data_IF_108392057943
#
_entry.id   IF_108392057943
#
_cell.length_a   1.000
_cell.length_b   1.000
_cell.length_c   1.000
_cell.angle_alpha   90.00
_cell.angle_beta   90.00
_cell.angle_gamma   90.00
#
_symmetry.space_group_name_H-M   'P 1'
#
loop_
_entity.id
_entity.type
_entity.pdbx_description
1 polymer ?
#
# COMPACT_ATOMS: atom_id res chain seq x y z
N UNK A 1 16.31 15.46 2.80
CA UNK A 1 15.61 16.07 2.43
C UNK A 1 16.06 17.38 3.80
N UNK A 2 16.30 17.98 3.85
CA UNK A 2 16.49 19.00 4.88
C UNK A 2 15.49 19.55 5.82
N UNK A 3 15.20 19.34 6.82
CA UNK A 3 14.24 20.36 7.19
C UNK A 3 14.52 21.47 8.09
N UNK A 4 13.43 22.66 6.99
CA UNK A 4 13.32 23.80 7.22
C UNK A 4 12.92 24.07 8.96
N UNK A 5 13.44 24.87 9.68
CA UNK A 5 13.79 25.60 10.92
C UNK A 5 14.43 27.16 11.38
N UNK A 6 14.04 27.20 12.63
CA UNK A 6 14.08 28.50 13.29
C UNK A 6 15.20 28.46 14.35
N UNK A 7 15.92 28.88 14.41
CA UNK A 7 16.61 29.17 16.28
C UNK A 7 15.77 29.81 16.69
N UNK A 8 14.96 29.30 17.51
CA UNK A 8 13.98 29.93 18.47
C UNK A 8 13.01 28.64 19.22
N UNK A 9 12.19 28.85 19.90
CA UNK A 9 11.82 28.45 21.09
C UNK A 9 10.66 27.75 20.25
N UNK A 10 9.57 28.66 19.55
CA UNK A 10 8.73 28.25 18.53
C UNK A 10 8.85 27.32 18.14
N UNK A 11 9.59 26.73 17.16
CA UNK A 11 10.25 26.20 15.86
C UNK A 11 10.31 25.21 17.35
N UNK A 12 11.22 24.95 17.56
CA UNK A 12 11.62 23.84 19.10
C UNK A 12 10.35 23.19 19.12
N UNK A 13 8.98 23.83 19.43
CA UNK A 13 7.89 23.09 20.16
C UNK A 13 7.33 22.46 18.92
N UNK A 14 7.18 23.18 17.69
CA UNK A 14 6.53 22.73 16.74
C UNK A 14 7.27 21.61 16.08
N UNK A 15 8.49 21.31 16.36
CA UNK A 15 9.54 19.99 16.01
C UNK A 15 9.19 19.20 16.78
N UNK A 16 8.84 19.09 18.43
CA UNK A 16 9.25 18.56 18.93
C UNK A 16 7.58 17.75 18.79
N UNK A 17 6.46 18.86 18.70
CA UNK A 17 5.18 18.27 18.33
C UNK A 17 4.79 16.97 17.29
N UNK A 18 5.73 17.90 16.12
CA UNK A 18 6.08 17.10 14.94
C UNK A 18 6.82 15.37 14.99
N UNK A 19 7.80 15.42 16.00
CA UNK A 19 8.35 13.83 15.94
C UNK A 19 7.79 13.33 16.68
N UNK A 20 6.91 13.79 17.83
CA UNK A 20 5.73 13.20 18.77
C UNK A 20 4.96 12.27 17.65
N UNK A 21 4.16 12.94 16.78
CA UNK A 21 3.41 12.12 16.30
C UNK A 21 4.14 11.43 15.42
N UNK A 22 5.18 11.55 14.56
CA UNK A 22 5.82 10.48 13.58
C UNK A 22 6.03 9.29 14.40
N UNK A 23 6.17 9.47 16.04
CA UNK A 23 7.15 7.96 16.14
C UNK A 23 5.65 7.26 16.62
N UNK A 24 4.77 8.23 17.29
CA UNK A 24 3.21 7.40 17.23
C UNK A 24 3.25 6.83 16.15
N UNK A 25 3.02 7.27 15.05
CA UNK A 25 2.49 6.68 13.70
C UNK A 25 3.19 5.95 13.43
N UNK A 26 4.57 5.95 13.45
CA UNK A 26 5.33 4.93 12.88
C UNK A 26 4.56 3.31 13.19
N UNK A 27 4.80 2.94 14.10
CA UNK A 27 4.36 1.51 14.58
C UNK A 27 2.94 1.24 14.00
N UNK A 28 1.95 2.15 13.63
CA UNK A 28 0.56 1.85 12.88
C UNK A 28 1.04 1.89 11.48
N UNK A 29 1.64 2.28 10.77
CA UNK A 29 2.07 2.12 9.63
C UNK A 29 2.82 0.81 8.99
N UNK A 30 4.00 0.42 9.98
CA UNK A 30 4.55 -0.62 10.02
C UNK A 30 3.48 -1.86 10.20
N UNK A 31 2.68 -2.07 10.96
CA UNK A 31 1.49 -2.62 10.74
C UNK A 31 0.65 -3.05 9.78
N UNK A 32 0.51 -1.71 9.36
CA UNK A 32 -0.07 -1.66 8.36
C UNK A 32 0.51 -2.16 6.91
N UNK A 33 1.92 -2.03 7.10
CA UNK A 33 2.73 -2.68 5.91
C UNK A 33 3.10 -4.39 6.20
N UNK A 34 3.07 -4.73 7.20
CA UNK A 34 3.10 -6.03 7.63
C UNK A 34 2.16 -7.11 7.40
N UNK A 35 0.94 -6.01 7.53
CA UNK A 35 -0.49 -6.97 6.92
C UNK A 35 -0.76 -6.40 5.82
N UNK A 36 -0.03 -6.04 4.88
CA UNK A 36 -0.46 -5.92 3.71
C UNK A 36 0.66 -6.59 3.03
N UNK A 37 2.07 -6.97 3.46
CA UNK A 37 2.86 -7.99 3.45
C UNK A 37 2.14 -9.37 3.39
N UNK A 38 1.52 -9.67 4.25
CA UNK A 38 0.82 -11.13 4.45
C UNK A 38 -0.09 -11.73 3.73
N UNK A 39 -1.05 -10.14 2.97
CA UNK A 39 -2.21 -10.17 2.31
C UNK A 39 -1.60 -10.54 0.79
N UNK A 40 0.10 -9.97 0.58
CA UNK A 40 0.26 -9.75 -1.02
C UNK A 40 0.94 -11.39 -1.33
N UNK A 41 1.04 -11.89 -0.23
CA UNK A 41 1.88 -13.18 -0.36
C UNK A 41 0.69 -14.43 -0.57
N UNK A 42 -0.29 -14.26 0.28
CA UNK A 42 -1.64 -15.38 0.66
C UNK A 42 -2.32 -14.93 -1.33
N UNK A 43 -2.35 -13.63 -1.48
CA UNK A 43 -3.07 -13.71 -2.62
C UNK A 43 -1.99 -13.69 -4.51
N UNK A 44 -0.69 -14.04 -3.83
CA UNK A 44 0.09 -14.41 -4.72
C UNK A 44 0.13 -15.90 -4.99
N UNK A 45 -0.18 -16.83 -3.98
CA UNK A 45 -0.22 -17.82 -3.89
C UNK A 45 -1.45 -18.88 -4.17
N UNK A 46 -2.63 -17.86 -4.19
CA UNK A 46 -3.93 -17.79 -4.64
C UNK A 46 -4.06 -17.70 -5.98
N UNK A 47 -3.18 -16.61 -6.76
CA UNK A 47 -2.94 -16.64 -7.94
C UNK A 47 -2.27 -17.71 -8.68
N UNK A 48 -1.18 -18.37 -8.50
CA UNK A 48 -0.47 -19.14 -8.90
C UNK A 48 -1.71 -20.67 -8.84
N UNK A 49 -2.16 -20.64 -7.65
CA UNK A 49 -3.20 -22.10 -7.88
C UNK A 49 -4.32 -22.00 -8.78
N UNK A 50 -5.02 -20.65 -9.28
CA UNK A 50 -5.84 -20.57 -10.26
C UNK A 50 -5.04 -20.59 -11.42
N UNK A 51 -3.90 -20.57 -11.52
CA UNK A 51 -3.02 -20.32 -12.70
C UNK A 51 -2.67 -21.95 -13.23
N UNK A 52 -2.36 -22.63 -12.48
CA UNK A 52 -2.05 -23.76 -12.52
C UNK A 52 -3.49 -24.78 -12.51
N UNK A 53 -4.26 -24.24 -12.13
CA UNK A 53 -5.70 -25.04 -12.60
C UNK A 53 -6.30 -24.79 -13.63
N UNK A 54 -6.76 -23.52 -14.23
CA UNK A 54 -6.39 -22.76 -15.83
C UNK A 54 -5.49 -23.79 -17.10
N UNK A 55 -4.56 -23.75 -16.28
CA UNK A 55 -3.55 -24.74 -17.25
C UNK A 55 -3.94 -26.05 -17.27
N UNK A 56 -3.95 -26.93 -16.37
CA UNK A 56 -5.15 -28.46 -16.10
C UNK A 56 -6.17 -28.23 -16.96
N UNK A 57 -6.76 -27.51 -16.57
CA UNK A 57 -8.08 -27.78 -17.33
C UNK A 57 -8.27 -27.73 -18.73
N UNK A 58 -7.46 -26.85 -19.16
CA UNK A 58 -6.67 -26.42 -20.92
C UNK A 58 -6.29 -27.87 -21.49
N UNK A 59 -5.39 -28.27 -20.78
CA UNK A 59 -4.50 -29.54 -21.03
C UNK A 59 -5.50 -30.84 -21.39
N UNK A 60 -6.52 -30.77 -20.10
CA UNK A 60 -7.64 -31.75 -19.89
C UNK A 60 -8.23 -31.89 -21.86
N UNK A 61 -8.57 -30.94 -21.84
CA UNK A 61 -9.18 -30.76 -22.85
C UNK A 61 -8.62 -30.54 -24.34
N UNK A 62 -7.35 -30.58 -24.47
CA UNK A 62 -6.54 -30.31 -25.21
C UNK A 62 -6.19 -31.75 -26.44
N UNK A 63 -7.19 -32.96 -25.91
CA UNK A 63 -7.79 -34.05 -26.60
C UNK A 63 -8.64 -33.56 -27.25
N UNK A 64 -9.65 -32.78 -26.59
CA UNK A 64 -11.24 -32.90 -27.60
C UNK A 64 -10.97 -31.18 -28.65
N UNK A 65 -9.65 -30.71 -28.96
CA UNK A 65 -9.15 -29.91 -29.90
C UNK A 65 -9.89 -29.71 -31.16
N UNK A 66 -9.76 -31.03 -31.63
CA UNK A 66 -11.03 -31.22 -32.91
C UNK A 66 -12.17 -31.03 -32.82
N UNK A 67 -12.53 -31.36 -31.78
CA UNK A 67 -14.31 -30.93 -32.00
C UNK A 67 -14.31 -29.37 -31.97
N UNK A 68 -13.56 -28.62 -31.08
CA UNK A 68 -13.98 -27.16 -30.94
C UNK A 68 -14.06 -26.43 -32.14
N UNK A 69 -13.45 -27.08 -33.63
CA UNK A 69 -13.44 -26.40 -34.27
C UNK A 69 -14.65 -26.27 -34.88
N UNK A 70 -15.81 -27.40 -34.71
CA UNK A 70 -17.26 -27.50 -35.09
C UNK A 70 -18.04 -26.57 -33.82
N UNK A 71 -17.76 -26.47 -33.10
CA UNK A 71 -18.22 -25.50 -31.90
C UNK A 71 -18.25 -24.09 -32.40
N UNK A 72 -19.66 -23.28 -32.64
CA UNK A 72 -19.76 -21.99 -32.64
C UNK A 72 -19.71 -21.16 -31.11
N UNK A 73 -18.68 -20.58 -31.19
CA UNK A 73 -18.43 -19.77 -29.85
C UNK A 73 -19.07 -18.63 -29.70
N UNK A 74 -20.12 -18.30 -30.74
CA UNK A 74 -21.20 -16.98 -30.72
C UNK A 74 -22.76 -17.79 -29.35
N UNK A 75 -22.23 -19.10 -29.36
CA UNK A 75 -23.49 -19.61 -28.57
C UNK A 75 -23.26 -19.18 -27.29
N UNK A 76 -21.79 -19.20 -26.32
CA UNK A 76 -21.70 -18.83 -24.99
C UNK A 76 -21.17 -17.41 -24.64
N UNK A 77 -21.87 -16.67 -24.52
CA UNK A 77 -21.48 -15.12 -23.59
C UNK A 77 -20.99 -14.78 -22.58
N UNK A 78 -20.33 -14.21 -21.79
CA UNK A 78 -20.37 -14.27 -20.69
C UNK A 78 -20.80 -12.17 -20.30
N UNK A 79 -22.04 -12.63 -19.47
CA UNK A 79 -23.00 -11.53 -19.66
C UNK A 79 -22.20 -10.68 -18.60
N UNK A 80 -23.11 -9.99 -17.32
CA UNK A 80 -22.49 -9.45 -16.32
C UNK A 80 -21.69 -10.06 -15.41
N UNK A 81 -20.35 -9.40 -15.00
CA UNK A 81 -19.79 -9.80 -13.81
C UNK A 81 -20.16 -8.68 -12.61
N UNK A 82 -20.34 -9.80 -11.46
CA UNK A 82 -20.65 -8.43 -10.48
C UNK A 82 -20.06 -8.61 -9.44
N UNK A 83 -19.49 -7.45 -8.94
CA UNK A 83 -18.17 -6.74 -7.79
C UNK A 83 -18.93 -6.60 -6.89
N UNK A 84 -18.35 -6.85 -5.64
CA UNK A 84 -17.92 -5.46 -4.39
C UNK A 84 -17.27 -5.37 -3.87
N UNK A 85 -17.18 -4.88 -3.34
CA UNK A 85 -15.26 -3.95 -2.53
C UNK A 85 -15.65 -4.32 -1.43
N UNK A 86 -14.35 -4.81 -0.75
CA UNK A 86 -13.59 -5.12 0.44
C UNK A 86 -12.76 -4.47 0.63
N UNK A 87 -12.68 -3.89 2.21
CA UNK A 87 -11.98 -3.30 2.30
C UNK A 87 -10.22 -4.11 3.26
N UNK A 88 -8.94 -4.06 2.41
CA UNK A 88 -8.30 -5.17 3.22
C UNK A 88 -6.81 -3.86 3.77
N UNK A 89 -6.85 -4.26 4.66
CA UNK A 89 -5.66 -3.05 5.29
C UNK A 89 -6.08 -1.72 5.27
N UNK A 90 -7.08 -1.08 4.87
CA UNK A 90 -7.34 0.00 4.81
C UNK A 90 -7.10 0.44 3.30
N UNK A 91 -7.18 -0.89 2.36
CA UNK A 91 -7.24 -0.81 0.72
C UNK A 91 -8.65 -1.40 0.03
N UNK A 92 -9.20 -0.41 -0.90
CA UNK A 92 -10.53 -1.14 -1.59
C UNK A 92 -9.83 -1.72 -2.26
N UNK A 93 -10.63 -3.31 -2.20
CA UNK A 93 -9.90 -4.22 -3.77
C UNK A 93 -11.10 -5.07 -3.57
N UNK A 94 -11.59 -4.93 -5.30
CA UNK A 94 -12.65 -5.65 -5.64
C UNK A 94 -12.78 -7.04 -5.10
N UNK A 95 -13.96 -7.31 -4.87
CA UNK A 95 -14.82 -8.87 -4.92
C UNK A 95 -15.19 -9.45 -5.95
N UNK A 96 -14.79 -10.81 -6.18
CA UNK A 96 -15.99 -11.27 -7.40
C UNK A 96 -16.82 -12.35 -6.55
N UNK A 97 -18.03 -11.68 -6.89
CA UNK A 97 -19.24 -12.50 -6.16
C UNK A 97 -19.94 -13.36 -6.88
N UNK A 98 -20.40 -13.03 -8.35
CA UNK A 98 -21.16 -13.89 -8.89
C UNK A 98 -20.25 -13.58 -10.80
N UNK A 99 -20.89 -14.48 -12.02
CA UNK A 99 -20.59 -14.22 -12.98
C UNK A 99 -21.77 -14.56 -13.88
N UNK A 100 -22.40 -14.14 -14.55
CA UNK A 100 -23.68 -14.39 -15.51
C UNK A 100 -23.02 -14.82 -16.73
N UNK A 101 -23.75 -15.88 -16.75
CA UNK A 101 -23.22 -16.84 -18.39
C UNK A 101 -24.65 -16.44 -19.45
N UNK A 102 -24.63 -16.06 -20.77
CA UNK A 102 -25.64 -16.22 -21.19
C UNK A 102 -25.49 -17.16 -22.66
N UNK A 103 -26.49 -17.86 -22.86
CA UNK A 103 -26.11 -19.03 -23.72
C UNK A 103 -27.28 -18.57 -25.09
N UNK A 104 -27.14 -18.32 -26.05
CA UNK A 104 -28.22 -18.29 -26.73
C UNK A 104 -28.95 -19.87 -27.41
N UNK A 105 -30.49 -19.49 -27.37
CA UNK A 105 -30.68 -20.66 -27.75
C UNK A 105 -30.17 -21.44 -29.55
N UNK A 106 -30.13 -22.86 -28.81
CA UNK A 106 -29.46 -23.79 -29.79
C UNK A 106 -30.70 -25.24 -29.71
N UNK A 107 -30.63 -25.53 -31.24
CA UNK A 107 -31.84 -26.89 -31.29
C UNK A 107 -30.79 -28.09 -30.68
N UNK A 108 -30.94 -28.65 -29.91
CA UNK A 108 -30.88 -30.04 -29.78
C UNK A 108 -30.55 -30.94 -31.24
N UNK A 109 -31.49 -30.95 -31.98
CA UNK A 109 -31.76 -32.05 -33.15
C UNK A 109 -30.57 -31.41 -33.97
N UNK A 110 -30.44 -30.28 -34.13
CA UNK A 110 -29.28 -29.99 -35.61
C UNK A 110 -28.18 -30.07 -35.10
N UNK A 111 -27.59 -29.76 -33.71
CA UNK A 111 -26.43 -29.28 -33.18
C UNK A 111 -25.72 -31.12 -32.51
N UNK A 112 -24.70 -31.61 -32.65
CA UNK A 112 -23.76 -32.67 -32.10
C UNK A 112 -24.38 -32.81 -30.31
N UNK A 113 -24.41 -33.85 -29.82
CA UNK A 113 -24.78 -34.14 -28.74
C UNK A 113 -23.75 -33.49 -27.52
N UNK A 114 -22.43 -33.13 -28.23
CA UNK A 114 -21.57 -32.68 -26.93
C UNK A 114 -21.27 -31.28 -27.03
N UNK A 115 -22.07 -30.48 -28.08
CA UNK A 115 -22.65 -28.93 -27.15
C UNK A 115 -22.93 -28.62 -26.04
N UNK A 116 -24.07 -29.50 -25.42
CA UNK A 116 -23.89 -28.99 -23.76
C UNK A 116 -23.03 -29.56 -23.04
N UNK A 117 -22.31 -30.38 -22.91
CA UNK A 117 -21.11 -30.85 -22.41
C UNK A 117 -19.89 -29.69 -22.62
N UNK A 118 -19.87 -29.59 -23.62
CA UNK A 118 -19.04 -28.07 -24.70
C UNK A 118 -19.27 -27.06 -23.94
N UNK A 119 -20.47 -26.24 -23.90
CA UNK A 119 -20.67 -25.57 -23.38
C UNK A 119 -20.38 -25.41 -21.88
N UNK A 120 -21.23 -26.12 -21.16
CA UNK A 120 -20.57 -26.33 -19.62
C UNK A 120 -19.04 -26.57 -19.27
N UNK A 121 -18.46 -27.05 -20.16
CA UNK A 121 -16.69 -26.56 -20.20
C UNK A 121 -16.41 -25.50 -20.31
N UNK A 122 -16.83 -24.74 -21.11
CA UNK A 122 -16.74 -23.69 -21.60
C UNK A 122 -16.53 -22.63 -20.38
N UNK A 123 -17.79 -22.73 -19.73
CA UNK A 123 -18.30 -21.90 -18.88
C UNK A 123 -17.77 -21.84 -17.72
N UNK A 124 -17.08 -23.38 -17.34
CA UNK A 124 -15.79 -23.70 -16.15
C UNK A 124 -14.55 -23.15 -16.48
N UNK A 125 -13.98 -23.05 -17.80
CA UNK A 125 -13.22 -22.44 -18.16
C UNK A 125 -12.84 -20.87 -18.00
N UNK A 126 -14.42 -20.54 -18.37
CA UNK A 126 -14.24 -18.72 -18.75
C UNK A 126 -14.38 -18.07 -17.28
N UNK A 127 -15.34 -18.79 -15.89
CA UNK A 127 -15.01 -18.48 -15.32
C UNK A 127 -13.71 -19.02 -13.95
N UNK A 128 -12.48 -20.06 -14.61
CA UNK A 128 -11.59 -19.65 -13.74
C UNK A 128 -10.76 -18.90 -14.30
N UNK A 129 -11.18 -18.76 -15.73
CA UNK A 129 -9.94 -17.81 -16.01
C UNK A 129 -10.00 -16.36 -15.70
N UNK A 130 -11.57 -15.82 -15.39
CA UNK A 130 -11.89 -14.55 -14.76
C UNK A 130 -11.75 -14.39 -13.29
N UNK A 131 -11.89 -15.37 -12.76
CA UNK A 131 -11.44 -15.65 -11.03
C UNK A 131 -10.10 -15.20 -11.20
N UNK A 132 -9.21 -15.96 -12.06
CA UNK A 132 -7.78 -15.69 -12.44
C UNK A 132 -7.24 -14.20 -12.42
N UNK A 133 -7.50 -13.82 -13.85
CA UNK A 133 -7.82 -12.72 -14.16
C UNK A 133 -7.64 -11.28 -12.41
N UNK A 134 -9.19 -11.78 -12.02
CA UNK A 134 -9.36 -10.89 -10.87
C UNK A 134 -8.47 -10.65 -9.68
N UNK A 135 -8.06 -12.37 -9.47
CA UNK A 135 -6.80 -12.46 -8.42
C UNK A 135 -5.31 -11.85 -9.13
N UNK A 136 -5.70 -12.11 -9.94
CA UNK A 136 -3.96 -11.12 -10.91
C UNK A 136 -4.53 -9.50 -10.75
N UNK A 137 -5.42 -8.67 -10.90
CA UNK A 137 -5.92 -7.53 -10.46
C UNK A 137 -5.70 -7.05 -9.16
N UNK A 138 -6.23 -7.66 -8.35
CA UNK A 138 -6.02 -7.77 -7.03
C UNK A 138 -4.55 -8.02 -6.00
N UNK A 139 -4.02 -8.46 -6.84
CA UNK A 139 -2.83 -8.86 -6.64
C UNK A 139 -2.18 -7.52 -6.47
N UNK A 140 -1.99 -6.69 -7.91
CA UNK A 140 -1.34 -5.81 -8.19
C UNK A 140 -2.06 -4.26 -7.20
N UNK A 141 -3.07 -4.34 -7.30
CA UNK A 141 -3.60 -3.40 -6.48
C UNK A 141 -3.09 -2.92 -4.26
N UNK A 142 -3.04 -4.42 -3.78
CA UNK A 142 -2.13 -4.99 -2.91
C UNK A 142 -0.77 -4.77 -3.08
N UNK A 143 -0.05 -4.65 -3.91
CA UNK A 143 1.35 -4.42 -4.32
C UNK A 143 1.61 -3.29 -4.49
N UNK A 144 0.84 -2.48 -5.03
CA UNK A 144 1.14 -0.97 -5.56
C UNK A 144 0.81 0.12 -3.67
N UNK A 145 -0.04 -0.50 -2.81
CA UNK A 145 -0.62 -0.41 -1.65
C UNK A 145 0.55 -0.49 -0.69
N UNK A 146 1.23 -1.82 -0.80
CA UNK A 146 2.55 -1.86 -0.03
C UNK A 146 3.35 -1.49 -0.18
N UNK A 147 4.32 -1.33 -1.85
CA UNK A 147 5.29 -0.61 -2.08
C UNK A 147 5.16 1.04 -1.58
N UNK A 148 4.00 1.67 -1.75
CA UNK A 148 3.64 2.79 -0.98
C UNK A 148 3.68 3.05 0.94
N UNK A 149 3.10 1.97 1.08
CA UNK A 149 3.61 1.98 2.28
C UNK A 149 4.60 1.35 3.00
N UNK A 150 5.44 0.79 2.50
CA UNK A 150 7.18 0.32 2.24
C UNK A 150 7.89 1.63 2.73
N UNK A 151 7.47 2.88 1.45
CA UNK A 151 8.14 3.62 1.24
C UNK A 151 8.26 4.78 2.46
N UNK A 152 6.74 4.77 2.87
CA UNK A 152 6.46 5.28 3.92
C UNK A 152 7.08 5.53 5.15
N UNK A 153 7.04 3.73 5.50
CA UNK A 153 7.71 3.66 6.43
C UNK A 153 9.35 4.08 6.74
N UNK A 154 9.71 3.68 5.28
CA UNK A 154 11.39 4.43 5.21
C UNK A 154 11.46 5.71 5.28
N UNK A 155 10.78 6.44 4.72
CA UNK A 155 10.44 8.00 4.87
C UNK A 155 10.65 8.41 6.48
N UNK A 156 10.03 7.82 7.26
CA UNK A 156 9.30 8.15 8.58
C UNK A 156 10.88 7.71 9.39
N UNK A 157 11.43 6.67 9.24
CA UNK A 157 12.23 5.89 10.07
C UNK A 157 13.78 6.45 9.35
N UNK A 158 13.75 6.56 8.70
CA UNK A 158 15.34 6.74 8.12
C UNK A 158 15.66 8.72 7.59
N UNK A 159 14.70 8.60 7.69
CA UNK A 159 15.03 10.33 7.13
C UNK A 159 14.42 11.38 8.37
N UNK A 160 12.78 11.26 8.04
CA UNK A 160 12.08 12.63 9.06
C UNK A 160 12.44 11.94 10.41
N UNK A 161 12.26 10.63 11.06
CA UNK A 161 12.73 10.91 12.72
C UNK A 161 13.89 11.51 13.15
N UNK A 162 15.09 10.56 11.95
CA UNK A 162 16.81 11.70 12.50
C UNK A 162 16.57 13.23 11.89
N UNK A 163 16.19 13.63 11.22
CA UNK A 163 16.15 14.76 10.75
C UNK A 163 15.06 15.43 11.82
N UNK A 164 14.69 15.39 12.28
CA UNK A 164 14.10 16.12 13.12
C UNK A 164 14.51 16.06 14.70
N UNK A 165 15.29 14.88 15.00
CA UNK A 165 16.15 14.99 16.53
C UNK A 165 17.10 15.78 15.82
N UNK A 166 18.48 15.58 14.63
CA UNK A 166 19.18 16.89 14.40
C UNK A 166 18.45 17.78 14.68
N UNK A 167 17.27 18.51 13.95
CA UNK A 167 17.36 19.84 14.33
C UNK A 167 16.76 20.23 15.69
N UNK A 168 16.41 19.81 16.48
CA UNK A 168 15.89 19.61 17.96
C UNK A 168 17.18 20.11 18.50
N UNK A 169 18.19 19.15 18.42
CA UNK A 169 19.66 19.21 18.76
C UNK A 169 20.23 20.74 18.67
N UNK A 170 20.10 20.82 17.25
CA UNK A 170 20.78 22.46 16.53
C UNK A 170 20.26 23.49 17.46
N UNK A 171 18.91 23.43 17.47
CA UNK A 171 18.20 24.59 17.90
C UNK A 171 18.51 24.34 19.50
N UNK A 172 18.30 23.61 19.95
CA UNK A 172 18.64 23.14 21.69
C UNK A 172 20.29 24.18 21.84
N UNK A 173 20.93 23.47 21.19
CA UNK A 173 22.52 23.58 21.35
C UNK A 173 22.60 25.60 21.55
N UNK A 174 22.47 25.65 20.11
CA UNK A 174 22.06 27.13 19.85
C UNK A 174 21.28 28.62 20.81
N UNK A 175 20.14 27.76 21.61
CA UNK A 175 19.45 27.80 22.74
C UNK A 175 20.28 28.38 24.02
N UNK A 176 21.00 27.37 24.32
CA UNK A 176 21.94 27.23 25.08
C UNK A 176 23.46 27.90 24.85
N UNK A 177 23.73 28.27 23.96
CA UNK A 177 24.75 29.11 23.55
C UNK A 177 24.30 30.49 23.86
N UNK A 178 23.36 30.93 23.45
CA UNK A 178 22.76 32.25 23.44
C UNK A 178 22.38 32.81 25.24
N UNK A 179 21.81 32.27 25.78
CA UNK A 179 21.45 32.16 27.45
C UNK A 179 22.95 31.96 27.97
N UNK A 180 24.01 31.48 27.45
CA UNK A 180 25.36 31.44 28.49
C UNK A 180 26.44 32.89 27.82
N UNK A 181 25.88 33.09 26.31
CA UNK A 181 26.45 34.87 26.19
C UNK A 181 25.78 35.49 26.69
N UNK A 182 24.28 35.66 27.00
CA UNK A 182 23.87 36.49 27.85
C UNK A 182 23.82 36.43 29.52
N UNK A 183 23.96 35.44 29.71
CA UNK A 183 24.90 35.32 31.59
C UNK A 183 26.16 36.04 31.83
N UNK A 184 26.64 35.65 30.70
CA UNK A 184 28.28 36.38 30.84
C UNK A 184 28.00 37.88 30.58
N UNK A 185 27.50 38.51 28.98
CA UNK A 185 27.36 39.78 29.08
C UNK A 185 26.90 40.37 31.09
N UNK A 186 26.01 39.78 30.97
CA UNK A 186 25.06 40.22 32.36
C UNK A 186 26.04 40.13 33.86
N UNK A 187 27.22 39.00 33.43
CA UNK A 187 28.02 38.80 34.28
C UNK A 187 29.52 39.95 34.29
N UNK A 188 29.85 40.64 33.23
CA UNK A 188 30.56 41.52 33.25
C UNK A 188 29.92 42.69 33.52
N UNK A 189 28.38 43.31 32.82
CA UNK A 189 28.27 44.36 33.64
C UNK A 189 28.31 45.02 34.59
N UNK A 190 28.21 43.56 36.00
CA UNK A 190 28.16 43.87 37.14
C UNK A 190 29.30 44.09 37.48
N UNK A 191 30.36 43.68 37.16
CA UNK A 191 31.47 43.42 37.25
C UNK A 191 32.07 45.37 36.98
N UNK A 192 31.91 46.13 36.06
CA UNK A 192 31.93 47.02 35.87
C UNK A 192 31.62 47.83 36.57
N UNK A 193 30.02 47.56 36.67
CA UNK A 193 29.27 48.72 38.02
C UNK A 193 29.84 48.85 39.04
N UNK A 194 30.39 47.56 39.81
CA UNK A 194 31.13 47.49 40.85
C UNK A 194 32.17 48.39 41.35
N UNK A 195 32.83 48.04 40.00
CA UNK A 195 34.56 48.64 39.79
C UNK A 195 34.27 50.23 39.57
N UNK A 196 33.12 50.67 39.17
CA UNK A 196 32.95 52.40 38.82
C UNK A 196 32.48 52.78 40.30
N UNK A 197 31.49 52.06 41.19
CA UNK A 197 31.15 52.69 42.32
C UNK A 197 32.49 52.78 43.73
N UNK A 198 33.39 51.57 43.07
CA UNK A 198 34.55 51.38 43.59
C UNK A 198 35.88 52.65 43.57
N UNK A 199 35.38 53.38 42.26
CA UNK A 199 36.16 54.11 41.46
C UNK A 199 35.39 55.63 42.17
N UNK A 200 34.29 55.82 42.56
CA UNK A 200 33.37 56.83 42.92
C UNK A 200 33.81 57.18 44.59
N UNK A 201 34.30 56.55 45.11
CA UNK A 201 34.61 56.61 46.79
C UNK A 201 35.95 56.89 47.23
#
# INVERSE_FOLDING_TARGET
>A
MAIKFQYNKTSLQQLEKQLKVRQRTLPIIKNKESALRMEVKRCKTEASEYEARLEKSIQAYEAMFALWNEFDASLLKVGEVHLSTKKIAGVRVPQLDNIEFEVKPYSLFTTPKWFADGIQLLKELASTAIEREFMVAKLNLLEHARKKTTQKVNLFEKVQIPGYQDALRKIKRFMEDEENLSKSSQKIMKSHQEQRKEAEV
#
